data_IF_884824105640
#
_entry.id   IF_884824105640
#
_cell.length_a   1.000
_cell.length_b   1.000
_cell.length_c   1.000
_cell.angle_alpha   90.00
_cell.angle_beta   90.00
_cell.angle_gamma   90.00
#
_symmetry.space_group_name_H-M   'P 1'
#
loop_
_entity.id
_entity.type
_entity.pdbx_description
1 polymer ?
#
# COMPACT_ATOMS: atom_id res chain seq x y z
N UNK A 1 -28.01 -29.19 -18.53
CA UNK A 1 -27.30 -29.91 -18.94
C UNK A 1 -25.93 -29.04 -19.00
N UNK A 2 -24.93 -29.01 -17.67
CA UNK A 2 -24.26 -29.93 -16.70
C UNK A 2 -23.84 -29.25 -15.91
N UNK A 3 -24.01 -29.34 -14.83
CA UNK A 3 -23.06 -28.80 -13.53
C UNK A 3 -21.61 -29.89 -13.73
N UNK A 4 -20.67 -28.97 -13.32
CA UNK A 4 -19.33 -29.48 -12.33
C UNK A 4 -19.35 -29.15 -11.06
N UNK A 5 -19.52 -29.91 -10.15
CA UNK A 5 -18.07 -31.23 -9.67
C UNK A 5 -17.70 -31.03 -8.49
N UNK A 6 -18.62 -32.04 -7.55
CA UNK A 6 -18.06 -32.00 -6.01
C UNK A 6 -16.50 -32.34 -6.24
N UNK A 7 -15.97 -31.79 -5.37
CA UNK A 7 -14.29 -32.68 -5.02
C UNK A 7 -14.48 -32.70 -3.09
N UNK A 8 -14.76 -33.71 -2.83
CA UNK A 8 -14.29 -34.33 -1.26
C UNK A 8 -13.67 -35.12 -0.93
N UNK A 9 -12.58 -34.14 -0.08
CA UNK A 9 -11.45 -34.94 0.56
C UNK A 9 -11.57 -34.86 2.20
N UNK A 10 -11.74 -35.73 3.21
CA UNK A 10 -11.46 -36.27 4.45
C UNK A 10 -10.34 -36.33 4.53
N UNK A 11 -9.68 -36.12 5.46
CA UNK A 11 -8.89 -36.89 6.26
C UNK A 11 -9.01 -36.65 7.90
N UNK A 12 -8.34 -37.62 8.58
CA UNK A 12 -8.60 -37.50 10.40
C UNK A 12 -7.17 -37.60 10.73
N UNK A 13 -7.87 -36.81 11.87
CA UNK A 13 -6.31 -37.22 13.06
C UNK A 13 -7.11 -37.03 14.35
N UNK A 14 -6.85 -38.37 15.08
CA UNK A 14 -6.76 -39.02 16.49
C UNK A 14 -6.01 -38.35 17.56
N UNK A 15 -6.46 -38.09 18.63
CA UNK A 15 -5.79 -38.85 20.17
C UNK A 15 -4.01 -38.59 20.11
N UNK A 16 -4.34 -38.05 21.68
CA UNK A 16 -3.27 -38.61 22.65
C UNK A 16 -3.01 -37.53 23.72
N UNK A 17 -2.82 -37.50 24.55
CA UNK A 17 -2.23 -37.68 25.93
C UNK A 17 -1.08 -36.91 26.12
N UNK A 18 -1.11 -36.02 27.46
CA UNK A 18 -0.97 -36.19 28.44
C UNK A 18 0.56 -36.67 28.93
N UNK A 19 1.37 -36.28 29.73
CA UNK A 19 2.02 -36.25 30.73
C UNK A 19 3.22 -35.14 31.24
N UNK A 20 3.83 -35.81 32.32
CA UNK A 20 3.89 -34.84 33.60
C UNK A 20 4.90 -33.85 34.31
N UNK A 21 4.33 -32.60 34.45
CA UNK A 21 4.94 -31.66 35.38
C UNK A 21 6.15 -32.13 36.41
N UNK A 22 7.00 -32.65 36.21
CA UNK A 22 8.46 -32.00 37.61
C UNK A 22 8.64 -30.70 37.70
N UNK A 23 8.75 -31.20 39.19
CA UNK A 23 9.14 -29.78 40.48
C UNK A 23 10.83 -30.20 40.25
N UNK A 24 11.52 -28.70 40.56
CA UNK A 24 12.79 -29.11 41.30
C UNK A 24 12.82 -28.81 42.80
N UNK A 25 13.41 -29.19 43.31
CA UNK A 25 13.63 -28.89 44.50
C UNK A 25 14.06 -27.88 45.68
N UNK A 26 13.44 -27.28 46.71
CA UNK A 26 14.43 -26.69 47.27
C UNK A 26 16.01 -26.38 47.96
N UNK A 27 16.13 -25.17 47.50
CA UNK A 27 17.51 -24.98 48.13
C UNK A 27 17.86 -23.90 49.18
N UNK A 28 18.83 -24.36 50.36
CA UNK A 28 18.82 -23.13 51.54
C UNK A 28 19.59 -21.95 51.40
N UNK A 29 19.04 -20.76 51.91
CA UNK A 29 19.61 -19.58 52.38
C UNK A 29 20.54 -20.33 53.04
N UNK A 30 21.92 -19.61 52.33
CA UNK A 30 23.52 -19.67 53.12
C UNK A 30 23.45 -17.75 53.17
N UNK A 31 23.79 -17.39 54.21
CA UNK A 31 23.81 -16.03 54.26
C UNK A 31 25.42 -15.95 54.61
N UNK A 32 26.56 -15.06 54.26
CA UNK A 32 27.47 -14.53 54.08
C UNK A 32 27.67 -13.19 52.99
N UNK A 33 29.12 -12.25 53.37
CA UNK A 33 29.20 -11.48 54.45
C UNK A 33 29.01 -10.09 53.59
N UNK A 34 28.43 -8.77 54.40
CA UNK A 34 28.28 -7.53 54.36
C UNK A 34 29.14 -6.93 54.18
N UNK A 35 30.49 -7.40 53.40
CA UNK A 35 31.51 -6.07 53.37
C UNK A 35 31.77 -6.05 51.98
N UNK A 36 30.50 -6.62 50.62
CA UNK A 36 31.46 -6.34 49.29
C UNK A 36 30.29 -4.99 49.30
N UNK A 37 29.24 -4.56 49.97
CA UNK A 37 28.57 -3.19 49.27
C UNK A 37 29.06 -1.96 49.45
N UNK A 38 29.94 -1.54 49.91
CA UNK A 38 30.79 -0.27 50.08
C UNK A 38 31.80 0.00 48.78
N UNK A 39 31.98 -0.81 47.94
CA UNK A 39 32.75 -0.64 46.51
C UNK A 39 32.21 -0.16 45.76
N UNK A 40 30.65 -0.70 45.53
CA UNK A 40 30.07 -0.14 44.50
C UNK A 40 29.34 1.26 44.36
N UNK A 41 29.28 1.84 45.56
CA UNK A 41 29.55 3.26 45.92
C UNK A 41 30.20 4.48 45.01
N UNK A 42 31.56 4.52 45.19
CA UNK A 42 32.04 5.05 44.75
C UNK A 42 32.63 5.01 42.47
N UNK A 43 31.66 4.00 42.05
CA UNK A 43 31.43 3.84 40.75
C UNK A 43 30.25 4.98 39.89
N UNK A 44 29.30 5.44 41.38
CA UNK A 44 28.92 6.56 40.51
C UNK A 44 28.90 8.36 40.69
N UNK A 45 29.69 8.26 39.76
CA UNK A 45 30.02 9.45 39.00
C UNK A 45 30.67 9.86 38.01
N UNK A 46 29.75 9.57 36.99
CA UNK A 46 30.65 9.42 35.62
C UNK A 46 29.34 10.40 34.90
N UNK A 47 29.66 11.61 34.30
CA UNK A 47 28.52 12.27 33.31
C UNK A 47 27.33 11.68 32.65
N UNK A 48 26.48 12.02 32.89
CA UNK A 48 25.14 11.56 32.06
C UNK A 48 25.05 12.12 30.58
N UNK A 49 25.93 10.84 30.00
CA UNK A 49 26.06 10.58 28.81
C UNK A 49 24.47 10.00 28.47
N UNK A 50 23.67 10.39 27.83
CA UNK A 50 22.54 9.75 27.59
C UNK A 50 22.52 8.31 26.43
N UNK A 51 22.74 7.30 27.35
CA UNK A 51 22.64 6.31 26.16
C UNK A 51 21.36 5.78 25.62
N UNK A 52 21.46 5.59 24.85
CA UNK A 52 20.11 5.30 24.52
C UNK A 52 19.52 3.83 24.11
N UNK A 53 18.55 3.85 25.59
CA UNK A 53 18.31 2.42 25.82
C UNK A 53 17.27 1.95 25.02
N UNK A 54 17.38 0.85 24.74
CA UNK A 54 16.25 -0.08 23.83
C UNK A 54 15.00 0.92 22.91
N UNK A 55 15.33 0.92 21.81
CA UNK A 55 13.88 0.99 20.75
C UNK A 55 13.85 -0.40 20.95
N UNK A 56 13.04 -1.23 20.70
CA UNK A 56 13.32 -2.87 19.86
C UNK A 56 12.45 -1.60 18.74
N UNK A 57 14.03 -1.36 17.70
CA UNK A 57 14.26 -0.61 16.29
C UNK A 57 13.68 -2.44 15.38
N UNK A 58 12.64 -2.05 14.67
CA UNK A 58 12.49 -2.76 13.65
C UNK A 58 13.56 -1.71 12.90
N UNK A 59 14.62 -2.24 12.56
CA UNK A 59 15.92 -1.87 12.10
C UNK A 59 15.53 -1.93 10.56
N UNK A 60 15.65 -1.63 9.42
CA UNK A 60 15.49 -1.60 8.09
C UNK A 60 16.89 -2.28 7.67
N UNK A 61 16.54 -3.76 7.76
CA UNK A 61 18.14 -4.48 7.48
C UNK A 61 19.21 -3.77 6.36
N UNK A 62 20.28 -3.63 6.48
CA UNK A 62 21.29 -2.57 5.56
C UNK A 62 21.65 -4.12 4.54
N UNK A 63 21.66 -3.90 3.49
CA UNK A 63 22.29 -4.76 2.55
C UNK A 63 24.07 -5.02 2.89
N UNK A 64 24.38 -4.14 3.62
CA UNK A 64 25.99 -3.86 4.09
C UNK A 64 25.86 -5.30 5.33
N UNK A 65 24.76 -5.74 5.74
CA UNK A 65 25.10 -7.24 6.27
C UNK A 65 25.85 -8.37 5.66
N UNK A 66 25.34 -8.69 4.84
CA UNK A 66 24.88 -9.39 3.54
C UNK A 66 26.34 -9.71 3.14
N UNK A 67 26.71 -11.08 3.02
CA UNK A 67 28.11 -11.73 2.84
C UNK A 67 27.57 -12.03 1.33
N UNK A 68 28.99 -10.85 0.32
CA UNK A 68 29.03 -10.99 -1.15
C UNK A 68 27.58 -11.30 -1.54
N UNK A 69 26.68 -9.95 -1.84
CA UNK A 69 25.65 -10.39 -2.21
C UNK A 69 24.98 -10.13 -3.59
N UNK A 70 24.71 -10.82 -4.20
CA UNK A 70 24.01 -10.59 -5.47
C UNK A 70 23.31 -9.38 -5.64
N UNK A 71 23.24 -8.71 -6.12
CA UNK A 71 22.37 -6.52 -6.68
C UNK A 71 21.31 -7.77 -7.94
N UNK A 72 20.43 -7.67 -7.88
CA UNK A 72 19.09 -7.97 -8.92
C UNK A 72 18.46 -6.27 -8.79
N UNK A 73 18.39 -6.13 -9.83
CA UNK A 73 17.46 -4.46 -10.38
C UNK A 73 16.33 -4.53 -11.33
N UNK A 74 15.58 -3.83 -10.91
CA UNK A 74 14.45 -3.54 -12.13
C UNK A 74 14.01 -2.12 -11.66
N UNK A 75 13.59 -1.51 -13.28
CA UNK A 75 12.98 -0.12 -13.06
C UNK A 75 11.28 0.04 -14.10
N UNK A 76 10.12 0.50 -13.93
CA UNK A 76 9.39 0.74 -14.83
C UNK A 76 8.56 1.74 -14.82
N UNK A 77 7.98 2.29 -15.55
CA UNK A 77 6.80 3.68 -15.29
C UNK A 77 6.02 3.15 -16.52
N UNK A 78 5.01 3.77 -15.64
CA UNK A 78 3.73 3.57 -16.26
C UNK A 78 2.76 4.93 -16.01
N UNK A 79 1.80 5.10 -17.31
CA UNK A 79 0.85 6.22 -17.08
C UNK A 79 -0.31 5.73 -17.29
N UNK A 80 -2.03 6.22 -16.98
CA UNK A 80 -2.77 5.90 -17.24
C UNK A 80 -3.83 6.82 -17.36
N UNK A 81 -4.98 7.49 -18.18
CA UNK A 81 -5.86 8.16 -18.42
C UNK A 81 -6.98 8.00 -17.81
N UNK A 82 -7.42 9.29 -17.08
CA UNK A 82 -8.41 8.74 -16.15
C UNK A 82 -9.37 10.01 -16.56
N UNK A 83 -10.96 9.37 -16.39
CA UNK A 83 -12.19 10.45 -17.02
C UNK A 83 -12.09 11.42 -15.34
N UNK A 84 -11.97 12.50 -15.38
CA UNK A 84 -12.04 13.47 -14.21
C UNK A 84 -13.37 14.10 -14.04
N UNK A 85 -13.88 14.33 -13.04
CA UNK A 85 -15.28 14.61 -12.58
C UNK A 85 -14.97 15.96 -12.55
N UNK A 86 -13.98 17.22 -11.65
CA UNK A 86 -13.30 18.23 -11.45
C UNK A 86 -14.33 18.50 -10.12
N UNK A 87 -13.65 19.61 -9.84
CA UNK A 87 -14.43 20.33 -8.61
C UNK A 87 -14.01 19.44 -7.13
N UNK A 88 -14.98 19.05 -6.47
CA UNK A 88 -14.75 18.60 -4.98
C UNK A 88 -14.50 17.03 -5.71
N UNK A 89 -14.85 16.65 -6.76
CA UNK A 89 -14.63 15.26 -6.85
C UNK A 89 -13.35 14.93 -8.11
N UNK A 90 -12.62 16.22 -8.16
CA UNK A 90 -11.59 15.60 -9.01
C UNK A 90 -10.56 14.83 -8.88
N UNK A 91 -9.76 14.41 -9.19
CA UNK A 91 -8.49 13.84 -9.70
C UNK A 91 -7.76 13.95 -8.10
N UNK A 92 -7.31 15.59 -8.12
CA UNK A 92 -6.21 16.10 -7.40
C UNK A 92 -7.20 15.96 -5.71
N UNK A 93 -8.60 15.98 -5.82
CA UNK A 93 -8.86 16.21 -4.40
C UNK A 93 -9.05 14.78 -3.93
N UNK A 94 -8.94 13.88 -4.73
CA UNK A 94 -9.24 12.25 -4.33
C UNK A 94 -7.29 11.77 -3.61
N UNK A 95 -6.40 12.10 -4.84
CA UNK A 95 -4.69 12.01 -4.77
C UNK A 95 -4.68 12.75 -3.09
N UNK A 96 -5.49 13.59 -2.80
CA UNK A 96 -4.60 14.06 -1.51
C UNK A 96 -5.81 13.51 -0.38
N UNK A 97 -6.34 12.69 -0.51
CA UNK A 97 -7.03 12.13 0.52
C UNK A 97 -6.12 11.48 1.42
N UNK A 98 -6.54 11.51 2.70
CA UNK A 98 -5.48 11.43 4.16
C UNK A 98 -5.46 9.70 3.43
N UNK A 99 -3.63 9.29 3.50
CA UNK A 99 -3.31 7.74 3.19
C UNK A 99 -3.98 6.81 3.87
N UNK A 100 -4.78 6.57 5.02
CA UNK A 100 -5.36 5.76 5.41
C UNK A 100 -6.61 4.89 4.82
N UNK A 101 -6.82 6.28 3.89
CA UNK A 101 -8.52 5.82 3.40
C UNK A 101 -7.90 5.18 1.85
N UNK A 102 -6.56 4.66 1.65
CA UNK A 102 -6.17 3.91 0.15
C UNK A 102 -6.26 2.26 0.79
N UNK A 103 -6.51 2.15 1.98
CA UNK A 103 -6.56 0.54 2.81
C UNK A 103 -7.28 -0.20 1.97
N UNK A 104 -8.78 0.46 1.51
CA UNK A 104 -9.56 -0.43 0.16
C UNK A 104 -9.47 -0.57 -1.16
N UNK A 105 -8.07 -0.02 -1.77
CA UNK A 105 -7.92 -0.79 -2.85
C UNK A 105 -8.05 -1.81 -3.64
N UNK A 106 -6.85 -2.69 -2.70
CA UNK A 106 -7.74 -4.54 -2.64
C UNK A 106 -6.98 -5.17 -1.45
N UNK A 107 -7.93 -5.90 -0.84
CA UNK A 107 -7.81 -5.81 0.49
C UNK A 107 -7.00 -7.41 0.60
N UNK A 108 -6.66 -8.25 -0.36
CA UNK A 108 -6.42 -9.44 -0.90
C UNK A 108 -4.63 -9.05 -0.75
N UNK A 109 -4.23 -7.94 -1.13
CA UNK A 109 -2.88 -7.44 -1.12
C UNK A 109 -2.29 -5.90 -0.60
N UNK A 110 -3.00 -5.44 -0.12
CA UNK A 110 -2.78 -4.43 0.53
C UNK A 110 -3.48 -4.66 1.80
N UNK A 111 -2.91 -4.44 3.11
CA UNK A 111 -3.64 -4.16 4.54
C UNK A 111 -2.81 -3.36 5.34
N UNK A 112 -3.55 -2.28 5.85
CA UNK A 112 -3.39 -0.95 6.81
C UNK A 112 -2.38 -2.02 8.02
N UNK A 113 -1.43 -1.34 8.15
CA UNK A 113 -0.78 -1.64 9.48
C UNK A 113 -0.92 -0.11 10.35
N UNK A 114 -1.67 0.87 10.50
CA UNK A 114 -2.11 1.97 11.08
C UNK A 114 -0.99 3.13 10.51
N UNK A 115 -1.64 4.15 10.30
CA UNK A 115 -1.20 5.39 9.94
C UNK A 115 -1.11 5.67 8.46
N UNK A 116 0.53 5.79 8.27
CA UNK A 116 0.73 5.73 6.81
C UNK A 116 1.61 4.53 6.39
N UNK A 117 1.33 3.38 7.18
CA UNK A 117 2.32 1.81 6.86
C UNK A 117 1.54 1.10 6.23
N UNK A 118 1.67 0.05 5.53
CA UNK A 118 0.93 -0.78 4.93
C UNK A 118 1.68 -1.93 4.25
N UNK A 119 0.95 -3.33 4.78
CA UNK A 119 1.74 -4.45 4.48
C UNK A 119 1.12 -4.50 2.75
N UNK A 120 2.25 -4.82 2.48
CA UNK A 120 2.37 -5.62 0.55
C UNK A 120 2.56 -6.69 0.44
N UNK A 121 1.23 -7.44 0.44
CA UNK A 121 1.44 -9.16 -0.11
C UNK A 121 1.94 -9.34 -1.70
N UNK A 122 2.54 -9.35 -2.53
CA UNK A 122 2.99 -9.76 -3.48
C UNK A 122 2.45 -11.13 -4.29
N UNK A 123 2.01 -11.42 -4.62
CA UNK A 123 1.41 -12.86 -5.08
C UNK A 123 2.42 -13.52 -5.38
N UNK A 124 2.12 -14.98 -5.02
CA UNK A 124 2.95 -15.88 -4.85
C UNK A 124 3.90 -15.75 -6.97
N UNK A 125 5.32 -15.73 -6.55
CA UNK A 125 5.73 -16.29 -7.82
C UNK A 125 6.68 -17.83 -7.87
N UNK A 126 6.26 -18.31 -8.64
CA UNK A 126 6.86 -19.74 -9.14
C UNK A 126 8.15 -20.17 -10.37
N UNK A 127 9.47 -20.21 -10.15
CA UNK A 127 10.40 -20.50 -11.13
C UNK A 127 10.99 -21.79 -11.06
N UNK A 128 10.46 -22.62 -11.55
CA UNK A 128 11.04 -24.26 -11.59
C UNK A 128 10.13 -24.74 -10.54
N UNK A 129 11.22 -25.24 -9.79
CA UNK A 129 10.61 -25.68 -8.93
C UNK A 129 10.49 -24.93 -7.32
N UNK A 130 10.85 -23.92 -7.22
CA UNK A 130 10.87 -22.67 -6.23
C UNK A 130 9.83 -21.68 -6.66
N UNK A 131 9.48 -21.75 -5.47
CA UNK A 131 8.42 -20.56 -5.15
C UNK A 131 8.65 -19.26 -4.09
N UNK A 132 7.85 -18.26 -4.55
CA UNK A 132 8.43 -17.24 -3.29
C UNK A 132 7.08 -16.19 -3.48
N UNK A 133 7.02 -15.89 -2.12
CA UNK A 133 5.72 -14.89 -1.57
C UNK A 133 6.02 -13.73 -1.16
N UNK A 134 6.69 -12.63 -1.68
CA UNK A 134 7.14 -11.81 -0.18
C UNK A 134 5.49 -11.10 0.28
N UNK A 135 6.36 -10.27 1.11
CA UNK A 135 5.41 -9.42 2.36
C UNK A 135 6.43 -8.36 2.34
N UNK A 136 5.94 -7.28 2.25
CA UNK A 136 6.85 -5.64 2.28
C UNK A 136 6.23 -4.87 2.81
N UNK A 137 6.74 -4.36 3.79
CA UNK A 137 6.39 -3.34 4.66
C UNK A 137 6.22 -2.04 3.75
N UNK A 138 5.34 -1.56 3.29
CA UNK A 138 5.22 -0.32 2.71
C UNK A 138 5.29 1.42 3.41
N UNK A 139 6.08 2.26 3.48
CA UNK A 139 5.60 3.42 3.81
C UNK A 139 5.36 4.46 2.80
N UNK A 140 4.06 5.56 3.11
CA UNK A 140 3.49 6.48 1.95
C UNK A 140 3.66 7.40 2.60
N UNK A 141 3.93 8.49 1.66
CA UNK A 141 4.53 9.97 2.22
C UNK A 141 4.20 10.80 0.86
N UNK A 142 3.43 12.07 1.73
CA UNK A 142 3.24 13.10 0.67
C UNK A 142 4.45 13.81 0.25
N UNK A 143 5.08 13.93 -1.03
CA UNK A 143 6.21 14.89 -1.59
C UNK A 143 5.40 16.03 -2.21
N UNK A 144 5.24 17.34 -1.29
CA UNK A 144 4.57 18.51 -1.93
C UNK A 144 3.31 18.41 -2.31
N UNK A 145 2.61 19.08 -3.49
CA UNK A 145 1.73 18.91 -4.16
C UNK A 145 0.80 17.96 -4.31
N UNK A 146 1.81 17.12 -5.50
CA UNK A 146 1.09 16.45 -6.89
C UNK A 146 2.19 14.68 -6.62
N UNK A 147 3.13 14.61 -5.08
CA UNK A 147 3.80 13.73 -5.27
C UNK A 147 3.42 12.42 -4.48
N UNK A 148 3.32 11.52 -4.47
CA UNK A 148 3.07 10.39 -3.39
C UNK A 148 4.27 9.32 -3.33
N UNK A 149 4.88 8.99 -2.36
CA UNK A 149 6.15 8.28 -2.39
C UNK A 149 5.66 7.31 -1.30
N UNK A 150 6.15 6.04 -2.31
CA UNK A 150 5.87 4.54 -1.70
C UNK A 150 7.17 4.16 -0.99
N UNK A 151 7.89 3.75 0.06
CA UNK A 151 9.46 3.54 0.21
C UNK A 151 8.71 1.94 0.93
N UNK A 152 10.00 1.14 0.52
CA UNK A 152 9.82 -0.29 1.44
C UNK A 152 10.26 0.02 2.91
N UNK A 153 9.81 -0.23 3.92
CA UNK A 153 10.25 -0.84 5.05
C UNK A 153 11.51 -1.77 5.58
N UNK A 154 10.26 -3.38 6.04
CA UNK A 154 11.15 -4.44 6.10
C UNK A 154 10.38 -5.30 5.31
N UNK A 155 11.01 -5.88 4.50
CA UNK A 155 10.36 -7.19 3.78
C UNK A 155 10.59 -8.55 4.25
N UNK A 156 10.04 -9.56 4.47
CA UNK A 156 9.90 -11.08 4.67
C UNK A 156 9.57 -11.69 3.10
N UNK A 157 9.94 -13.18 3.20
CA UNK A 157 10.21 -13.84 1.98
C UNK A 157 9.79 -15.15 2.43
N UNK A 158 8.00 -15.42 2.42
CA UNK A 158 7.82 -16.98 2.23
C UNK A 158 8.29 -17.96 0.84
N UNK A 159 7.78 -19.01 1.01
CA UNK A 159 9.14 -19.85 0.20
C UNK A 159 8.19 -21.16 0.25
N UNK A 160 9.00 -22.02 -0.74
CA UNK A 160 9.28 -23.45 -0.92
C UNK A 160 10.22 -23.76 0.10
N UNK A 161 10.51 -25.18 0.63
CA UNK A 161 11.05 -25.77 1.55
C UNK A 161 12.34 -25.31 0.82
N UNK A 162 13.35 -25.64 0.06
CA UNK A 162 14.48 -25.08 -0.73
C UNK A 162 14.89 -23.77 -0.09
N UNK A 163 13.63 -22.63 -0.23
CA UNK A 163 14.39 -21.43 0.63
C UNK A 163 13.98 -21.38 1.66
N UNK A 164 13.34 -21.85 2.59
CA UNK A 164 13.51 -22.55 3.83
C UNK A 164 14.80 -22.52 4.49
N UNK A 165 14.67 -23.74 3.82
CA UNK A 165 16.50 -24.47 4.20
C UNK A 165 17.35 -23.64 3.46
N UNK A 166 17.68 -22.82 2.93
CA UNK A 166 18.75 -21.81 2.34
C UNK A 166 18.58 -20.65 3.28
N UNK A 167 17.56 -20.27 4.29
CA UNK A 167 17.71 -19.40 4.84
C UNK A 167 17.37 -17.92 3.69
N UNK A 168 16.50 -18.23 2.65
CA UNK A 168 17.08 -16.93 2.01
C UNK A 168 15.98 -15.42 2.73
N UNK A 169 14.77 -15.73 3.26
CA UNK A 169 14.39 -14.67 4.56
C UNK A 169 15.22 -14.29 5.46
N UNK A 170 16.78 -14.40 5.84
CA UNK A 170 17.65 -14.05 6.30
C UNK A 170 18.77 -13.42 5.73
N UNK A 171 18.59 -13.70 4.49
CA UNK A 171 20.09 -13.56 3.60
C UNK A 171 19.88 -12.53 2.64
N UNK A 172 18.51 -11.97 2.38
CA UNK A 172 17.80 -10.74 1.39
C UNK A 172 17.40 -9.41 1.69
N UNK A 173 17.60 -8.43 1.18
CA UNK A 173 17.34 -7.03 1.04
C UNK A 173 16.48 -6.65 -0.45
N UNK A 174 15.54 -6.02 0.62
CA UNK A 174 14.90 -5.69 -0.69
C UNK A 174 14.67 -4.17 -0.53
N UNK A 175 14.74 -3.51 -1.42
CA UNK A 175 14.70 -1.91 -1.62
C UNK A 175 13.50 -1.44 -2.67
N UNK A 176 12.80 -1.17 -2.09
CA UNK A 176 11.61 -0.49 -3.11
C UNK A 176 11.16 1.18 -2.71
N UNK A 177 10.89 1.61 -4.19
CA UNK A 177 10.82 2.84 -4.34
C UNK A 177 9.93 3.41 -5.39
N UNK A 178 8.83 3.63 -4.92
CA UNK A 178 7.54 4.12 -6.44
C UNK A 178 7.07 5.84 -5.99
N UNK A 179 7.68 6.42 -7.25
CA UNK A 179 7.18 7.69 -7.10
C UNK A 179 5.79 7.63 -7.80
N UNK A 180 4.51 8.27 -7.61
CA UNK A 180 3.31 8.35 -7.94
C UNK A 180 2.92 9.76 -8.02
N UNK A 181 2.74 10.67 -9.38
CA UNK A 181 2.42 11.77 -9.75
C UNK A 181 1.05 11.56 -10.35
N UNK A 182 0.03 12.68 -10.10
CA UNK A 182 -1.27 12.74 -11.11
C UNK A 182 -1.35 14.28 -11.72
N UNK A 183 -2.18 14.42 -12.73
CA UNK A 183 -3.04 15.85 -13.34
C UNK A 183 -4.12 15.68 -13.55
N UNK A 184 -4.46 16.73 -12.68
CA UNK A 184 -6.09 16.98 -12.93
C UNK A 184 -6.01 18.33 -13.72
N UNK A 185 -6.91 18.37 -14.72
CA UNK A 185 -7.52 19.41 -15.26
C UNK A 185 -7.73 20.80 -14.79
N UNK A 186 -7.24 21.61 -14.83
CA UNK A 186 -7.37 23.03 -13.93
C UNK A 186 -8.92 23.22 -13.86
N UNK A 187 -9.81 22.96 -13.04
CA UNK A 187 -10.99 23.06 -13.26
C UNK A 187 -11.36 24.76 -13.59
N UNK A 188 -11.74 25.22 -14.98
CA UNK A 188 -11.93 26.67 -15.26
C UNK A 188 -11.58 27.52 -15.94
N UNK A 189 -10.18 26.26 -16.57
CA UNK A 189 -9.66 27.51 -17.89
C UNK A 189 -10.39 27.04 -19.39
N UNK A 190 -11.30 27.89 -19.29
CA UNK A 190 -12.04 28.02 -20.50
C UNK A 190 -11.66 29.18 -20.77
N UNK A 191 -10.49 29.29 -20.32
CA UNK A 191 -9.52 30.60 -21.02
C UNK A 191 -9.94 30.58 -22.75
N UNK A 192 -11.03 30.85 -23.19
CA UNK A 192 -11.51 31.11 -24.80
C UNK A 192 -10.56 32.02 -24.59
N UNK A 193 -9.35 31.56 -25.46
CA UNK A 193 -8.46 32.73 -26.16
C UNK A 193 -9.39 32.94 -27.33
N UNK A 194 -9.96 34.00 -27.40
CA UNK A 194 -10.83 35.30 -27.92
C UNK A 194 -10.06 36.37 -28.28
N UNK A 195 -8.52 36.00 -29.21
CA UNK A 195 -7.89 36.91 -30.26
C UNK A 195 -9.06 37.28 -30.49
N UNK A 196 -9.55 38.90 -30.31
CA UNK A 196 -10.29 40.16 -30.57
C UNK A 196 -9.56 41.08 -30.02
N UNK A 197 -9.11 41.56 -31.05
CA UNK A 197 -9.09 43.24 -31.14
C UNK A 197 -7.94 44.21 -30.81
N UNK A 198 -6.67 44.61 -31.57
CA UNK A 198 -6.59 45.56 -31.93
C UNK A 198 -5.66 45.82 -33.18
N UNK A 199 -5.73 46.51 -34.34
CA UNK A 199 -7.03 47.46 -34.84
C UNK A 199 -6.54 47.65 -35.86
N UNK A 200 -7.03 47.82 -37.24
CA UNK A 200 -6.64 48.68 -38.16
C UNK A 200 -7.97 48.80 -39.42
N UNK A 201 -8.61 49.92 -40.28
CA UNK A 201 -10.08 49.88 -40.50
C UNK A 201 -10.48 49.55 -42.13
N UNK A 202 -11.88 49.98 -42.20
CA UNK A 202 -11.98 50.11 -43.40
C UNK A 202 -12.17 49.25 -44.75
N UNK A 203 -12.70 49.35 -45.56
CA UNK A 203 -14.23 50.11 -46.10
C UNK A 203 -14.79 48.57 -46.85
N UNK A 204 -16.63 49.05 -46.95
CA UNK A 204 -17.88 48.84 -47.65
C UNK A 204 -18.37 47.33 -47.88
N UNK A 205 -19.82 47.47 -47.72
CA UNK A 205 -20.71 46.42 -48.17
C UNK A 205 -21.32 45.76 -47.79
N UNK A 206 -22.80 46.77 -48.21
CA UNK A 206 -24.16 45.63 -48.65
C UNK A 206 -25.21 45.27 -47.22
N UNK A 207 -26.02 45.71 -46.93
CA UNK A 207 -27.39 45.62 -46.67
C UNK A 207 -28.03 43.89 -46.69
N UNK A 208 -28.46 43.61 -45.60
CA UNK A 208 -29.57 42.44 -45.45
C UNK A 208 -29.83 42.47 -44.26
N UNK A 209 -31.10 42.87 -43.66
CA UNK A 209 -32.38 42.27 -43.60
C UNK A 209 -32.34 41.73 -42.11
N UNK A 210 -33.19 42.48 -41.23
CA UNK A 210 -34.04 41.73 -40.06
C UNK A 210 -34.34 40.41 -40.03
N UNK A 211 -34.16 40.17 -38.34
CA UNK A 211 -34.34 38.81 -37.51
C UNK A 211 -34.45 38.89 -36.44
N UNK A 212 -35.15 39.66 -35.50
CA UNK A 212 -35.89 39.72 -34.25
C UNK A 212 -36.09 38.50 -33.73
N UNK A 213 -35.56 37.50 -32.79
CA UNK A 213 -36.38 36.67 -32.03
C UNK A 213 -36.06 35.87 -30.67
N UNK A 214 -36.12 36.21 -29.79
CA UNK A 214 -36.30 34.86 -28.83
C UNK A 214 -35.23 34.95 -27.97
N UNK A 215 -34.76 35.70 -27.20
CA UNK A 215 -33.57 35.66 -25.99
C UNK A 215 -34.05 34.72 -24.48
N UNK A 216 -33.80 32.73 -25.56
CA UNK A 216 -34.32 31.98 -23.84
C UNK A 216 -32.95 31.66 -22.79
N UNK A 217 -32.77 32.53 -22.38
CA UNK A 217 -32.20 32.43 -21.61
C UNK A 217 -32.16 31.18 -20.68
N UNK A 218 -32.01 30.01 -21.09
CA UNK A 218 -31.88 29.10 -19.92
C UNK A 218 -30.35 29.11 -19.88
N UNK A 219 -29.87 29.01 -18.32
CA UNK A 219 -29.01 28.51 -17.80
C UNK A 219 -29.00 27.14 -17.53
N UNK A 220 -28.88 26.48 -18.72
CA UNK A 220 -28.14 25.43 -18.92
C UNK A 220 -27.09 25.32 -18.56
N UNK A 221 -25.98 25.15 -17.54
CA UNK A 221 -25.13 24.33 -16.66
C UNK A 221 -24.52 23.15 -17.81
N UNK A 222 -24.09 23.58 -19.06
CA UNK A 222 -23.95 22.81 -19.60
C UNK A 222 -22.61 21.82 -19.38
N UNK A 223 -22.97 20.48 -19.28
CA UNK A 223 -22.08 19.82 -18.72
C UNK A 223 -20.97 19.71 -19.23
N UNK A 224 -19.79 20.49 -18.67
CA UNK A 224 -18.27 20.44 -19.44
C UNK A 224 -17.77 18.87 -19.59
N UNK A 225 -17.77 18.86 -21.32
CA UNK A 225 -17.14 17.57 -21.63
C UNK A 225 -16.15 17.70 -20.46
N UNK A 226 -16.02 16.08 -20.40
CA UNK A 226 -15.46 15.28 -18.92
C UNK A 226 -13.87 15.69 -19.22
N UNK A 227 -13.41 16.42 -18.11
CA UNK A 227 -11.86 16.46 -18.39
C UNK A 227 -10.83 15.60 -18.10
N UNK A 228 -9.91 15.37 -19.33
CA UNK A 228 -8.99 14.49 -18.81
C UNK A 228 -8.24 14.72 -17.74
N UNK A 229 -7.65 13.73 -16.80
CA UNK A 229 -6.68 13.62 -16.07
C UNK A 229 -5.89 12.11 -16.78
N UNK A 230 -4.62 12.25 -15.56
CA UNK A 230 -3.89 11.30 -15.58
C UNK A 230 -3.17 10.71 -14.00
N UNK A 231 -2.83 9.77 -14.47
CA UNK A 231 -2.19 9.05 -13.00
C UNK A 231 -0.74 8.54 -13.88
N UNK A 232 0.47 9.04 -13.17
CA UNK A 232 1.81 8.26 -14.20
C UNK A 232 2.58 8.10 -12.16
N UNK A 233 3.22 6.55 -12.70
CA UNK A 233 4.20 6.28 -11.52
C UNK A 233 5.42 5.96 -12.50
N UNK A 234 6.42 5.98 -11.65
CA UNK A 234 8.11 5.41 -11.83
C UNK A 234 7.98 4.61 -10.54
N UNK A 235 8.34 3.59 -10.46
CA UNK A 235 9.19 2.27 -9.66
C UNK A 235 10.62 1.71 -9.84
N UNK A 236 11.47 1.63 -8.54
CA UNK A 236 12.48 1.14 -9.21
C UNK A 236 12.52 0.34 -7.76
N UNK A 237 13.15 -1.01 -7.94
CA UNK A 237 13.21 -2.09 -6.97
C UNK A 237 14.66 -2.39 -7.01
N UNK A 238 14.91 -2.66 -5.93
CA UNK A 238 16.80 -3.56 -6.00
C UNK A 238 17.10 -4.55 -5.23
N UNK A 239 17.03 -5.88 -5.56
CA UNK A 239 16.85 -6.81 -4.34
C UNK A 239 18.56 -7.45 -3.99
N UNK A 240 19.41 -7.52 -2.80
CA UNK A 240 20.34 -7.59 -2.86
C UNK A 240 20.05 -9.27 -2.00
N UNK A 241 20.73 -10.59 -2.18
CA UNK A 241 20.89 -11.93 -2.00
C UNK A 241 22.06 -12.31 -1.84
N UNK A 242 22.18 -13.21 -0.73
CA UNK A 242 23.63 -13.85 -0.15
C UNK A 242 23.14 -14.82 -1.70
N UNK A 243 24.55 -15.35 -1.99
CA UNK A 243 24.60 -16.30 -3.19
C UNK A 243 24.52 -17.76 -2.44
N UNK A 244 23.87 -18.91 -2.42
CA UNK A 244 23.68 -19.41 -1.74
C UNK A 244 24.31 -21.17 -2.44
N UNK A 245 24.71 -22.18 -1.69
CA UNK A 245 25.52 -23.08 -2.77
C UNK A 245 25.42 -23.74 -3.83
N UNK A 246 24.04 -23.85 -4.32
CA UNK A 246 24.13 -24.44 -5.39
C UNK A 246 23.88 -23.29 -6.72
N UNK A 247 24.01 -21.87 -6.33
CA UNK A 247 24.15 -21.08 -7.28
C UNK A 247 25.27 -20.57 -7.72
N UNK A 248 25.96 -20.65 -6.49
CA UNK A 248 27.67 -20.19 -6.33
C UNK A 248 28.51 -20.79 -7.70
N UNK A 249 28.30 -22.56 -7.94
CA UNK A 249 28.74 -23.32 -9.40
C UNK A 249 28.25 -22.05 -10.89
N UNK A 250 27.01 -20.69 -10.47
CA UNK A 250 26.76 -20.19 -11.61
C UNK A 250 27.70 -18.47 -11.79
N UNK A 251 28.07 -18.50 -12.43
CA UNK A 251 28.76 -16.89 -13.11
C UNK A 251 27.84 -15.56 -12.84
N UNK A 252 28.22 -14.92 -11.48
CA UNK A 252 27.20 -13.43 -11.29
C UNK A 252 26.77 -12.98 -12.20
N UNK A 253 27.30 -12.56 -13.23
CA UNK A 253 26.98 -12.05 -14.64
C UNK A 253 25.58 -12.42 -14.91
N UNK A 254 25.90 -14.09 -14.89
CA UNK A 254 24.23 -14.68 -15.64
C UNK A 254 23.05 -14.63 -14.82
N UNK A 255 23.71 -15.16 -13.32
CA UNK A 255 22.36 -14.82 -12.22
C UNK A 255 22.00 -13.39 -11.85
N UNK A 256 22.78 -11.92 -12.33
CA UNK A 256 22.17 -10.96 -12.06
C UNK A 256 21.41 -10.30 -13.33
N UNK A 257 21.75 -10.25 -14.64
CA UNK A 257 21.66 -11.08 -15.57
C UNK A 257 20.01 -11.02 -15.60
N UNK A 258 19.92 -12.56 -15.37
CA UNK A 258 18.72 -13.39 -15.56
C UNK A 258 17.27 -12.74 -14.61
N UNK A 259 18.11 -12.48 -13.18
CA UNK A 259 17.30 -11.74 -12.16
C UNK A 259 16.89 -10.33 -12.33
N UNK A 260 17.93 -9.97 -12.99
CA UNK A 260 17.27 -8.25 -13.13
C UNK A 260 16.17 -8.13 -14.59
N UNK A 261 16.20 -9.33 -15.59
CA UNK A 261 15.60 -9.18 -16.45
C UNK A 261 13.86 -10.10 -16.06
N UNK A 262 14.08 -10.59 -15.09
CA UNK A 262 12.45 -11.30 -14.44
C UNK A 262 11.92 -9.70 -13.59
N UNK A 263 13.00 -9.34 -12.75
CA UNK A 263 12.53 -8.12 -12.22
C UNK A 263 12.24 -6.54 -12.74
N UNK A 264 12.44 -6.69 -14.06
CA UNK A 264 12.03 -5.75 -15.00
C UNK A 264 10.55 -6.13 -15.27
N UNK A 265 10.48 -7.38 -16.01
CA UNK A 265 9.22 -7.94 -16.56
C UNK A 265 8.02 -8.13 -15.32
N UNK A 266 8.48 -8.49 -14.52
CA UNK A 266 7.54 -8.23 -13.21
C UNK A 266 7.06 -6.39 -12.99
N UNK A 267 8.04 -5.84 -13.01
CA UNK A 267 7.93 -4.66 -12.18
C UNK A 267 6.55 -3.94 -13.52
N UNK A 268 6.95 -4.39 -15.08
CA UNK A 268 6.61 -3.74 -15.88
C UNK A 268 4.93 -4.29 -16.12
N UNK A 269 4.85 -5.30 -15.70
CA UNK A 269 3.66 -6.07 -15.58
C UNK A 269 2.37 -5.53 -14.66
N UNK A 270 3.01 -5.31 -13.06
CA UNK A 270 2.31 -5.09 -12.02
C UNK A 270 2.23 -3.68 -11.85
N UNK A 271 2.99 -2.83 -12.53
CA UNK A 271 2.75 -1.09 -12.35
C UNK A 271 1.78 -0.89 -12.51
N UNK A 272 1.52 -1.38 -14.58
CA UNK A 272 -0.01 -0.39 -14.80
C UNK A 272 -1.17 -1.28 -14.06
N UNK A 273 -0.89 -2.91 -13.54
CA UNK A 273 -2.24 -3.33 -12.93
C UNK A 273 -2.43 -2.28 -11.79
N UNK A 274 -1.51 -1.56 -11.01
CA UNK A 274 -2.07 -0.96 -9.86
C UNK A 274 -2.55 0.42 -9.96
N UNK A 275 -1.62 1.09 -11.09
CA UNK A 275 -2.22 2.35 -11.96
C UNK A 275 -3.58 2.42 -12.24
N UNK A 276 -4.31 0.91 -12.62
CA UNK A 276 -5.68 1.20 -13.65
C UNK A 276 -6.75 0.54 -11.97
N UNK A 277 -6.15 0.06 -11.04
CA UNK A 277 -6.63 -0.74 -9.88
C UNK A 277 -7.04 0.87 -8.95
N UNK A 278 -5.86 2.02 -8.83
CA UNK A 278 -5.98 3.20 -8.59
C UNK A 278 -7.17 3.93 -9.45
N UNK A 279 -7.38 3.86 -10.78
CA UNK A 279 -8.08 4.69 -11.55
C UNK A 279 -9.89 4.13 -11.53
N UNK A 280 -9.80 3.12 -11.25
CA UNK A 280 -11.05 2.22 -11.12
C UNK A 280 -11.73 2.61 -9.57
N UNK A 281 -10.69 3.04 -8.69
CA UNK A 281 -11.00 3.51 -7.18
C UNK A 281 -11.36 4.65 -7.13
N UNK A 282 -10.69 5.75 -8.10
CA UNK A 282 -11.03 7.03 -8.33
C UNK A 282 -12.42 7.20 -8.98
N UNK A 283 -12.59 6.56 -9.94
CA UNK A 283 -14.07 6.43 -10.62
C UNK A 283 -15.28 5.89 -9.87
N UNK A 284 -14.84 5.20 -9.14
CA UNK A 284 -15.90 4.77 -8.11
C UNK A 284 -15.49 5.85 -7.02
N UNK A 285 -15.33 6.30 -6.08
CA UNK A 285 -14.94 6.81 -5.01
C UNK A 285 -15.47 8.53 -5.74
N UNK A 286 -15.44 8.86 -6.50
CA UNK A 286 -16.08 10.02 -7.36
C UNK A 286 -17.61 9.94 -8.04
N UNK A 287 -17.87 8.32 -8.32
CA UNK A 287 -19.13 8.46 -9.10
C UNK A 287 -20.40 7.71 -7.66
N UNK A 288 -19.92 7.14 -6.44
CA UNK A 288 -20.78 6.56 -5.15
C UNK A 288 -20.38 7.21 -4.30
N UNK A 289 -21.34 8.22 -4.10
CA UNK A 289 -21.67 9.00 -2.61
C UNK A 289 -21.55 8.10 -1.24
N UNK A 290 -21.88 6.71 -1.53
CA UNK A 290 -22.19 6.28 -0.30
C UNK A 290 -20.61 5.12 -0.21
N UNK A 291 -20.17 5.04 -0.88
CA UNK A 291 -18.80 4.55 -0.93
C UNK A 291 -17.70 5.99 -0.34
N UNK A 292 -17.74 7.05 -0.81
CA UNK A 292 -17.21 8.11 -0.22
C UNK A 292 -17.15 8.41 1.11
N UNK A 293 -18.44 8.48 1.32
CA UNK A 293 -18.78 8.58 2.78
C UNK A 293 -18.41 7.30 3.78
N UNK A 294 -18.46 6.61 3.65
CA UNK A 294 -18.07 5.20 4.56
C UNK A 294 -16.24 5.30 4.54
N UNK A 295 -15.60 5.47 3.47
CA UNK A 295 -14.08 5.92 3.44
C UNK A 295 -13.94 7.02 4.19
N UNK A 296 -14.72 8.36 4.20
CA UNK A 296 -14.42 9.47 5.11
C UNK A 296 -14.36 8.71 6.34
N UNK A 297 -15.30 8.16 6.98
CA UNK A 297 -15.53 7.15 8.30
C UNK A 297 -14.73 7.11 9.21
N UNK A 298 -13.42 8.11 10.37
CA UNK A 298 -12.55 7.52 10.25
C UNK A 298 -12.58 5.61 11.11
N UNK A 299 -11.87 4.87 10.47
CA UNK A 299 -11.83 3.88 10.60
C UNK A 299 -11.70 3.20 12.36
N UNK A 300 -11.72 3.71 13.21
CA UNK A 300 -11.79 3.49 14.91
C UNK A 300 -13.80 3.21 15.01
N UNK A 301 -14.35 2.46 14.24
CA UNK A 301 -15.91 2.57 14.67
C UNK A 301 -16.27 1.06 14.77
N UNK A 302 -14.81 0.30 14.79
CA UNK A 302 -15.38 -1.45 15.46
C UNK A 302 -14.81 -1.16 17.39
N UNK A 303 -15.59 -0.69 17.87
CA UNK A 303 -16.14 -0.68 19.15
C UNK A 303 -17.08 -0.65 20.11
N UNK A 304 -17.66 -2.25 19.67
CA UNK A 304 -18.54 -2.86 20.50
C UNK A 304 -20.08 -2.05 20.85
N UNK A 305 -20.98 -2.31 20.23
CA UNK A 305 -22.60 -1.91 20.17
C UNK A 305 -23.73 -2.43 19.19
N UNK A 306 -23.77 -3.56 19.16
CA UNK A 306 -25.20 -4.48 18.64
C UNK A 306 -25.23 -5.92 19.45
N UNK A 307 -25.33 -5.69 20.26
CA UNK A 307 -26.12 -6.41 21.61
C UNK A 307 -27.44 -5.91 21.88
N UNK A 308 -28.57 -6.62 21.33
CA UNK A 308 -29.82 -6.25 21.97
C UNK A 308 -30.60 -5.30 21.18
N UNK A 309 -31.74 -5.74 20.68
CA UNK A 309 -32.84 -5.24 20.13
C UNK A 309 -33.27 -6.68 19.86
N UNK A 310 -33.52 -7.52 21.10
CA UNK A 310 -34.70 -8.70 20.93
C UNK A 310 -35.84 -8.23 22.01
N UNK A 311 -36.99 -7.75 21.17
CA UNK A 311 -38.38 -8.52 21.71
C UNK A 311 -38.29 -8.61 23.17
N UNK A 312 -39.42 -7.39 23.31
CA UNK A 312 -39.72 -6.63 24.64
C UNK A 312 -41.04 -6.37 24.98
N UNK A 313 -42.05 -6.11 24.51
CA UNK A 313 -43.22 -6.87 25.65
C UNK A 313 -44.60 -6.50 25.04
N UNK A 314 -45.48 -6.95 24.00
CA UNK A 314 -46.99 -6.79 23.62
C UNK A 314 -47.55 -7.93 24.54
N UNK A 315 -47.81 -7.81 25.85
CA UNK A 315 -48.56 -8.94 26.44
C UNK A 315 -49.40 -8.20 27.54
N UNK A 316 -50.54 -7.60 27.46
CA UNK A 316 -50.94 -6.94 28.31
C UNK A 316 -52.29 -6.53 28.04
N UNK A 317 -53.18 -6.96 27.71
CA UNK A 317 -54.69 -6.62 27.61
C UNK A 317 -55.78 -8.35 27.50
N UNK A 318 -56.19 -8.13 28.19
CA UNK A 318 -57.13 -8.24 29.22
C UNK A 318 -58.19 -9.32 29.79
N UNK A 319 -58.40 -9.75 30.80
CA UNK A 319 -59.41 -10.47 31.56
C UNK A 319 -59.56 -10.20 33.04
N UNK A 320 -61.14 -9.79 33.76
CA UNK A 320 -61.92 -10.69 33.82
C UNK A 320 -63.22 -10.52 32.94
#
# INVERSE_FOLDING_TARGET
>A
MASPGCWAGAAAAAAGALHPRLAPPRRQAASLPQQQQQQQQQQHQAPLQAQPSGSNGTGKRSHRQLRDPAKLQGSSSAAVQVQDRGGALSLDAYMRLPVEQYNELDPTMIQSLGGSSFLLKVPRVSLLNVWVEPEVVVDVRQEGTLNLIFESGEARLKGSDLLQQLKLDERFVLYFHTKLTWHSPAAGANSSSSSNGSGAPATNGRAGTNGSGGSNSSNGVAAGAPAQGSLSAQAEVQVWSEVVGPFQAIPRGILQGTGNAVMGALMNALLPIFLRKLAEDYLRWAGDPAYRARRAAPAGGSANGIKGATVQQQAQAQKP
#
